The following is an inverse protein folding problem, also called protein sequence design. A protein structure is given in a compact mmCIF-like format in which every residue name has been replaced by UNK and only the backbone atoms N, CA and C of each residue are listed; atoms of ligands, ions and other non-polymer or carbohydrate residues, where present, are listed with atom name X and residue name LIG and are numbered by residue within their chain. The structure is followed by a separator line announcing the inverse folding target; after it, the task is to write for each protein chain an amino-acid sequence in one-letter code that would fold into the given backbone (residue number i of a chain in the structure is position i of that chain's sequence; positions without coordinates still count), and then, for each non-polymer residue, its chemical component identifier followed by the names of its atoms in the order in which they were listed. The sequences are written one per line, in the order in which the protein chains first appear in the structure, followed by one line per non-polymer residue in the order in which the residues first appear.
data_IF_587803202649
#
_entry.id   IF_587803202649
#
_cell.length_a   1.000
_cell.length_b   1.000
_cell.length_c   1.000
_cell.angle_alpha   90.00
_cell.angle_beta   90.00
_cell.angle_gamma   90.00
#
_symmetry.space_group_name_H-M   'P 1'
#
loop_
_entity.id
_entity.type
_entity.pdbx_description
1 polymer ?
#
# COMPACT_ATOMS: atom_id res chain seq x y z
N UNK A 1 21.69 14.93 0.37
CA UNK A 1 21.08 14.98 0.95
C UNK A 1 19.85 15.75 0.04
N UNK A 2 19.95 16.90 -0.55
CA UNK A 2 19.27 17.63 -1.66
C UNK A 2 18.55 16.69 -2.69
N UNK A 3 19.18 15.80 -3.36
CA UNK A 3 18.90 14.86 -4.55
C UNK A 3 18.24 14.14 -4.24
N UNK A 4 17.65 13.38 -2.61
CA UNK A 4 16.86 12.45 -2.20
C UNK A 4 16.05 13.27 -2.34
N UNK A 5 15.53 14.72 -1.78
CA UNK A 5 14.34 15.18 -1.82
C UNK A 5 14.06 15.50 -3.43
N UNK A 6 14.65 15.81 -4.10
CA UNK A 6 13.67 16.27 -5.10
C UNK A 6 13.10 14.90 -5.98
N UNK A 7 13.95 13.73 -5.71
CA UNK A 7 13.42 12.45 -6.23
C UNK A 7 11.84 12.26 -5.59
N UNK A 8 11.72 12.19 -4.17
CA UNK A 8 10.91 12.44 -3.55
C UNK A 8 9.90 13.25 -3.75
N UNK A 9 10.15 14.29 -4.07
CA UNK A 9 9.16 15.29 -4.22
C UNK A 9 8.47 15.21 -6.00
N UNK A 10 9.46 14.93 -7.15
CA UNK A 10 9.17 14.65 -8.15
C UNK A 10 7.96 13.47 -8.34
N UNK A 11 8.20 12.37 -7.74
CA UNK A 11 7.14 11.40 -7.80
C UNK A 11 6.16 11.40 -6.89
N UNK A 12 6.28 12.71 -5.58
CA UNK A 12 4.51 12.72 -5.43
C UNK A 12 4.36 13.84 -6.14
N UNK A 13 4.69 15.05 -7.23
CA UNK A 13 4.25 15.81 -8.47
C UNK A 13 3.47 14.89 -9.18
N UNK A 14 4.28 13.78 -9.54
CA UNK A 14 3.56 13.19 -10.44
C UNK A 14 2.55 12.28 -9.97
N UNK A 15 2.03 11.74 -9.04
CA UNK A 15 0.99 11.34 -8.55
C UNK A 15 -0.34 12.51 -8.67
N UNK A 16 0.65 13.54 -8.13
CA UNK A 16 -0.78 14.72 -8.22
C UNK A 16 -1.36 14.83 -9.66
N UNK A 17 -0.91 14.82 -11.01
CA UNK A 17 -1.07 15.14 -12.15
C UNK A 17 -1.65 14.02 -12.60
N UNK A 18 -2.67 13.00 -11.96
CA UNK A 18 -3.74 12.51 -12.39
C UNK A 18 -5.07 13.25 -12.71
N UNK A 19 -5.41 14.29 -12.46
CA UNK A 19 -6.45 14.97 -13.37
C UNK A 19 -7.54 13.86 -13.23
N UNK A 20 -8.17 14.09 -12.61
CA UNK A 20 -9.39 13.34 -12.38
C UNK A 20 -10.32 13.46 -14.05
N UNK A 21 -10.61 12.22 -14.38
CA UNK A 21 -10.85 11.69 -15.15
C UNK A 21 -12.57 12.04 -14.73
N UNK A 22 -13.13 12.81 -14.92
CA UNK A 22 -14.90 13.31 -14.32
C UNK A 22 -15.44 12.59 -15.16
N UNK A 23 -15.97 11.55 -14.09
CA UNK A 23 -16.81 10.65 -14.90
C UNK A 23 -18.20 11.33 -15.06
N UNK A 24 -18.15 11.19 -16.24
CA UNK A 24 -19.46 11.33 -17.31
C UNK A 24 -19.90 10.73 -17.18
N UNK A 25 -21.27 11.18 -16.76
CA UNK A 25 -22.98 9.70 -15.88
C UNK A 25 -22.81 9.46 -17.94
N UNK A 26 -21.98 8.83 -18.17
CA UNK A 26 -23.05 7.40 -19.37
C UNK A 26 -24.27 6.64 -18.79
N UNK A 27 -25.00 7.19 -19.04
CA UNK A 27 -26.61 6.00 -19.26
C UNK A 27 -25.93 5.49 -20.34
N UNK A 28 -25.70 4.31 -19.58
CA UNK A 28 -25.85 3.10 -20.41
C UNK A 28 -26.02 1.67 -19.51
N UNK A 29 -26.86 1.06 -19.63
CA UNK A 29 -27.21 -0.72 -19.11
C UNK A 29 -25.45 -1.02 -19.69
N UNK A 30 -24.84 -1.20 -18.46
CA UNK A 30 -23.62 -1.58 -18.88
C UNK A 30 -23.62 -2.96 -18.10
N UNK A 31 -23.91 -3.95 -19.10
CA UNK A 31 -23.98 -5.98 -18.50
C UNK A 31 -22.78 -5.81 -17.55
N UNK A 32 -23.38 -5.26 -15.81
CA UNK A 32 -21.95 -5.25 -15.22
C UNK A 32 -20.97 -6.56 -14.92
N UNK A 33 -19.76 -6.62 -15.54
CA UNK A 33 -19.15 -7.46 -16.15
C UNK A 33 -18.61 -8.13 -14.37
N UNK A 34 -18.90 -8.87 -14.14
CA UNK A 34 -18.92 -9.72 -12.62
C UNK A 34 -17.31 -10.02 -12.56
N UNK A 35 -16.66 -8.79 -12.17
CA UNK A 35 -15.48 -9.26 -11.10
C UNK A 35 -14.81 -10.41 -9.88
N UNK A 36 -14.15 -11.30 -10.73
CA UNK A 36 -13.32 -12.23 -10.27
C UNK A 36 -12.34 -11.62 -8.63
N UNK A 37 -13.15 -12.19 -7.36
CA UNK A 37 -12.08 -12.12 -6.54
C UNK A 37 -10.87 -12.62 -5.94
N UNK A 38 -10.93 -14.12 -7.32
CA UNK A 38 -9.34 -14.65 -7.59
C UNK A 38 -8.52 -13.93 -8.33
N UNK A 39 -9.09 -13.03 -9.47
CA UNK A 39 -8.46 -13.21 -10.29
C UNK A 39 -7.79 -11.34 -9.59
N UNK A 40 -7.98 -10.47 -9.15
CA UNK A 40 -8.23 -9.73 -8.35
C UNK A 40 -6.93 -9.97 -6.99
N UNK A 41 -7.20 -11.00 -6.65
CA UNK A 41 -5.94 -11.35 -5.63
C UNK A 41 -4.78 -12.00 -6.07
N UNK A 42 -4.80 -12.15 -7.55
CA UNK A 42 -3.70 -12.86 -8.31
C UNK A 42 -2.94 -11.93 -8.93
N UNK A 43 -3.76 -10.62 -9.43
CA UNK A 43 -2.92 -9.53 -9.54
C UNK A 43 -2.45 -8.60 -8.79
N UNK A 44 -2.88 -8.53 -7.61
CA UNK A 44 -2.22 -8.13 -6.58
C UNK A 44 -1.18 -8.80 -6.30
N UNK A 45 -0.77 -9.99 -5.98
CA UNK A 45 -0.01 -10.77 -5.93
C UNK A 45 0.97 -10.57 -6.44
N UNK A 46 0.92 -10.65 -8.06
CA UNK A 46 1.73 -10.38 -8.92
C UNK A 46 2.53 -8.83 -8.78
N UNK A 47 1.39 -8.28 -9.15
CA UNK A 47 2.03 -6.14 -8.88
C UNK A 47 1.31 -5.81 -7.91
N UNK A 48 1.57 -5.49 -6.69
CA UNK A 48 1.26 -4.38 -5.83
C UNK A 48 0.48 -3.07 -6.19
N UNK A 49 -0.93 -3.26 -5.77
CA UNK A 49 -1.75 -2.33 -6.38
C UNK A 49 -2.57 -2.78 -7.55
N UNK A 50 -2.33 -3.43 -8.53
CA UNK A 50 -2.95 -4.02 -9.79
C UNK A 50 -4.36 -4.61 -9.63
N UNK A 51 -4.36 -5.39 -8.88
CA UNK A 51 -6.03 -6.06 -7.74
C UNK A 51 -6.95 -4.66 -7.93
N UNK A 52 -6.22 -3.76 -7.20
CA UNK A 52 -7.13 -2.14 -7.45
C UNK A 52 -7.41 -1.60 -8.51
N UNK A 53 -6.63 -1.53 -9.48
CA UNK A 53 -6.61 -1.45 -10.99
C UNK A 53 -8.12 -2.36 -11.45
N UNK A 54 -7.80 -3.20 -11.32
CA UNK A 54 -8.85 -4.71 -11.77
C UNK A 54 -10.27 -4.27 -11.30
N UNK A 55 -10.27 -3.89 -10.15
CA UNK A 55 -11.54 -3.18 -9.56
C UNK A 55 -12.01 -2.06 -9.63
N UNK A 56 -11.21 -1.04 -10.70
CA UNK A 56 -11.37 -0.10 -11.06
C UNK A 56 -11.40 1.40 -9.74
N UNK A 57 -10.68 0.70 -8.62
CA UNK A 57 -10.26 1.78 -7.36
C UNK A 57 -9.29 2.37 -7.83
N UNK A 58 -8.71 3.41 -8.83
CA UNK A 58 -7.63 3.86 -8.97
C UNK A 58 -6.58 4.75 -8.14
N UNK A 59 -7.57 5.54 -7.53
CA UNK A 59 -7.19 6.46 -6.15
C UNK A 59 -6.90 5.35 -5.18
N UNK A 60 -6.86 4.14 -4.71
CA UNK A 60 -5.61 3.55 -3.66
C UNK A 60 -4.16 2.35 -4.46
N UNK A 61 -3.97 2.85 -5.72
CA UNK A 61 -2.86 2.67 -6.01
C UNK A 61 -1.72 3.39 -4.99
N UNK A 62 -2.18 4.61 -5.68
CA UNK A 62 -0.84 5.54 -4.64
C UNK A 62 -1.10 5.46 -2.98
N UNK A 63 -1.69 5.09 -2.88
CA UNK A 63 -1.49 4.86 -1.49
C UNK A 63 -0.95 3.36 -1.27
N UNK A 64 -0.66 2.29 -2.13
CA UNK A 64 -0.60 1.36 -2.00
C UNK A 64 1.09 0.95 -2.02
N UNK A 65 1.41 2.05 -2.91
CA UNK A 65 2.83 2.49 -3.44
C UNK A 65 3.40 3.14 -2.14
N UNK A 66 2.70 4.14 -1.50
CA UNK A 66 3.26 4.78 -0.71
C UNK A 66 3.84 4.27 0.79
N UNK A 67 3.06 3.34 1.04
CA UNK A 67 3.46 2.27 1.69
C UNK A 67 4.62 1.38 1.80
N UNK A 68 4.82 0.95 0.44
CA UNK A 68 5.85 0.45 0.00
C UNK A 68 6.88 1.53 0.04
N UNK A 69 6.97 2.56 -0.61
CA UNK A 69 8.22 3.72 -0.43
C UNK A 69 8.86 3.55 0.91
N UNK A 70 8.12 4.05 1.95
CA UNK A 70 7.88 4.52 3.00
C UNK A 70 8.57 3.19 3.69
N UNK A 71 8.27 1.96 3.56
CA UNK A 71 9.05 0.77 4.33
C UNK A 71 10.09 0.40 3.90
N UNK A 72 10.30 0.65 2.36
CA UNK A 72 11.65 0.22 1.76
C UNK A 72 12.56 1.57 2.06
N UNK A 73 12.37 2.70 2.28
CA UNK A 73 13.27 3.96 2.54
C UNK A 73 13.89 3.87 4.09
N UNK A 74 13.16 3.24 4.81
CA UNK A 74 13.34 2.94 5.95
C UNK A 74 14.31 1.96 6.28
N UNK A 75 13.94 0.21 5.42
CA UNK A 75 14.91 -0.47 5.21
C UNK A 75 16.39 -0.09 4.60
N UNK A 76 16.00 0.59 3.66
CA UNK A 76 17.02 0.90 3.04
C UNK A 76 18.44 2.22 4.26
N UNK A 77 17.85 3.34 4.84
CA UNK A 77 18.34 3.84 5.79
C UNK A 77 19.10 2.86 6.71
N UNK A 78 18.56 2.05 7.31
CA UNK A 78 18.57 0.85 8.24
C UNK A 78 19.77 0.42 8.13
N UNK A 79 19.64 -0.44 6.79
CA UNK A 79 20.92 -1.14 6.55
C UNK A 79 22.04 -0.72 5.85
N UNK A 80 21.88 0.45 5.66
CA UNK A 80 23.44 1.65 5.18
C UNK A 80 23.76 1.55 6.65
N UNK A 81 23.03 2.02 7.40
CA UNK A 81 24.02 2.34 8.56
C UNK A 81 24.15 1.10 9.48
N UNK A 82 23.85 -0.34 9.14
CA UNK A 82 24.03 -1.69 9.62
C UNK A 82 25.02 -1.99 9.47
N UNK A 83 25.60 -1.60 7.69
CA UNK A 83 26.64 -2.40 6.79
C UNK A 83 27.80 -1.79 7.59
N UNK A 84 27.66 0.13 7.58
CA UNK A 84 29.06 0.63 8.16
C UNK A 84 29.02 0.29 9.50
N UNK A 85 27.79 0.02 10.05
CA UNK A 85 28.44 -0.71 11.92
C UNK A 85 29.36 -2.00 11.50
N UNK A 86 28.59 -3.05 10.57
CA UNK A 86 29.86 -3.87 10.22
C UNK A 86 31.14 -4.30 9.93
N UNK A 87 31.28 -2.99 8.66
CA UNK A 87 32.56 -2.71 8.26
C UNK A 87 33.09 -2.10 9.72
N UNK A 88 32.91 -1.44 10.44
CA UNK A 88 33.53 -0.82 11.28
C UNK A 88 34.02 -1.99 12.52
N UNK A 89 32.91 -2.89 12.83
CA UNK A 89 33.21 -3.76 13.84
C UNK A 89 34.53 -4.63 13.22
N UNK A 90 34.04 -4.92 11.89
CA UNK A 90 35.49 -5.71 10.99
C UNK A 90 36.84 -5.12 11.52
N UNK A 91 37.00 -4.33 11.24
CA UNK A 91 37.82 -3.10 11.22
C UNK A 91 38.72 -2.88 12.66
N UNK A 92 37.62 -3.56 13.57
CA UNK A 92 37.84 -3.26 15.29
C UNK A 92 38.21 -4.54 15.42
N UNK A 93 38.06 -5.78 15.07
CA UNK A 93 38.16 -6.73 15.09
C UNK A 93 39.57 -7.50 14.50
N UNK A 94 39.77 -7.13 13.52
CA UNK A 94 41.12 -7.14 12.70
C UNK A 94 42.02 -6.39 13.52
N UNK A 95 42.24 -5.44 14.31
CA UNK A 95 43.17 -4.80 15.49
C UNK A 95 43.31 -3.02 14.68
N UNK A 96 42.07 -3.23 14.95
CA UNK A 96 42.54 -1.33 14.23
C UNK A 96 43.21 -0.98 13.19
N UNK A 97 43.69 -1.57 12.19
CA UNK A 97 44.89 -1.18 11.21
C UNK A 97 44.42 -0.45 10.28
N UNK A 98 45.40 0.36 9.95
CA UNK A 98 45.44 1.03 8.73
C UNK A 98 44.11 3.05 9.32
N UNK A 99 43.59 3.20 8.26
CA UNK A 99 42.37 4.54 8.27
C UNK A 99 41.42 3.28 8.38
N UNK A 100 40.65 4.14 9.42
CA UNK A 100 39.33 3.78 9.32
C UNK A 100 38.31 3.29 8.60
N UNK A 101 37.34 2.49 7.75
CA UNK A 101 36.58 2.68 7.22
C UNK A 101 35.48 3.58 7.06
N UNK A 102 34.78 4.21 7.56
CA UNK A 102 33.59 5.11 7.92
C UNK A 102 33.94 5.79 9.50
N UNK A 103 32.54 6.54 9.30
CA UNK A 103 33.03 7.51 10.54
C UNK A 103 32.42 6.95 12.07
N UNK A 104 31.57 5.92 11.69
CA UNK A 104 31.66 5.38 12.72
C UNK A 104 32.83 4.34 13.95
N UNK A 105 33.52 4.05 12.76
CA UNK A 105 35.00 3.28 13.05
C UNK A 105 35.91 4.48 13.62
N UNK A 106 35.82 5.15 12.92
CA UNK A 106 36.45 6.82 14.05
C UNK A 106 36.34 7.09 14.96
N UNK A 107 35.27 6.82 15.54
CA UNK A 107 33.95 7.61 16.92
C UNK A 107 34.06 6.83 17.48
N UNK A 108 34.03 5.32 17.15
CA UNK A 108 34.19 4.51 18.62
C UNK A 108 34.54 3.18 18.60
N UNK A 109 36.00 3.67 17.30
CA UNK A 109 36.80 2.12 17.06
C UNK A 109 37.40 1.64 18.55
N UNK A 110 37.63 2.69 19.53
CA UNK A 110 37.85 2.52 21.44
C UNK A 110 36.83 1.44 22.17
N UNK A 111 35.73 0.97 21.04
CA UNK A 111 34.95 0.46 21.91
C UNK A 111 34.05 -0.91 20.98
N UNK A 112 34.79 -1.60 20.93
CA UNK A 112 33.87 -2.69 19.98
C UNK A 112 32.27 -3.21 20.61
N UNK A 113 32.08 -3.23 21.75
CA UNK A 113 31.45 -3.18 22.15
C UNK A 113 30.14 -2.15 22.16
N UNK A 114 30.36 -1.02 21.74
CA UNK A 114 29.38 0.12 21.26
C UNK A 114 28.95 0.14 19.79
N UNK A 115 29.74 -0.54 18.82
CA UNK A 115 29.71 -0.65 17.74
C UNK A 115 28.89 -1.77 17.04
N UNK A 116 29.17 -2.99 18.00
CA UNK A 116 28.34 -4.39 18.15
C UNK A 116 26.82 -3.66 18.25
N UNK A 117 26.39 -3.24 19.48
CA UNK A 117 25.17 -2.55 20.13
C UNK A 117 24.35 -1.80 19.42
N UNK A 118 25.30 -0.82 17.95
CA UNK A 118 24.67 -0.14 17.55
C UNK A 118 24.66 -1.11 15.96
N UNK A 119 24.96 -2.11 15.49
CA UNK A 119 24.75 -2.96 14.51
C UNK A 119 23.76 -4.02 14.77
N UNK A 120 23.38 -4.49 16.44
CA UNK A 120 22.37 -5.22 16.33
C UNK A 120 21.44 -4.31 16.20
N UNK A 121 20.73 -3.29 16.94
CA UNK A 121 19.96 -1.65 17.05
C UNK A 121 19.31 -1.76 15.54
N UNK A 122 20.31 -1.66 14.63
CA UNK A 122 20.02 -1.48 13.14
C UNK A 122 19.56 -2.61 12.47
N UNK A 123 20.08 -3.73 12.67
CA UNK A 123 19.87 -4.95 12.29
C UNK A 123 18.38 -5.77 12.86
N UNK A 124 17.59 -4.80 13.92
CA UNK A 124 16.81 -5.47 14.17
C UNK A 124 15.47 -4.35 13.68
N UNK A 125 16.06 -2.80 13.35
CA UNK A 125 15.08 -2.15 12.90
C UNK A 125 15.10 -2.71 11.21
N UNK A 126 16.19 -3.73 11.01
CA UNK A 126 15.77 -3.95 9.41
C UNK A 126 14.41 -4.68 9.27
N UNK A 127 14.79 -5.52 10.25
CA UNK A 127 13.97 -7.31 10.61
C UNK A 127 12.66 -6.62 10.67
N UNK A 128 12.61 -6.38 11.52
CA UNK A 128 11.00 -5.45 11.91
C UNK A 128 10.19 -4.36 10.57
N UNK A 129 10.62 -3.34 10.09
CA UNK A 129 10.61 -3.14 8.65
C UNK A 129 10.10 -3.90 7.63
N UNK A 130 10.95 -4.98 7.68
CA UNK A 130 10.90 -6.52 6.60
C UNK A 130 9.32 -6.89 7.19
N UNK A 131 9.18 -7.06 8.35
CA UNK A 131 8.10 -8.24 8.87
C UNK A 131 6.96 -7.02 8.18
N UNK A 132 7.09 -5.64 8.94
CA UNK A 132 5.62 -4.54 8.32
C UNK A 132 5.63 -4.14 6.69
N UNK A 133 6.95 -4.89 6.11
CA UNK A 133 6.56 -4.68 4.61
C UNK A 133 5.77 -5.62 3.98
N UNK A 134 6.00 -7.02 4.62
CA UNK A 134 5.34 -8.11 3.96
C UNK A 134 3.95 -7.95 4.73
N UNK A 135 3.58 -7.44 5.65
CA UNK A 135 2.65 -8.03 6.26
C UNK A 135 1.62 -6.77 5.55
N UNK A 136 2.05 -5.22 5.11
CA UNK A 136 1.49 -4.59 4.47
C UNK A 136 1.23 -5.07 3.06
N UNK A 137 2.30 -6.03 2.11
CA UNK A 137 1.48 -6.63 1.19
C UNK A 137 0.71 -7.62 0.79
N UNK A 138 0.19 -8.48 2.53
CA UNK A 138 -0.71 -9.13 2.45
C UNK A 138 -1.58 -8.33 2.42
N UNK A 139 -2.25 -7.28 3.48
CA UNK A 139 -2.97 -6.39 3.66
C UNK A 139 -3.20 -6.12 2.31
N UNK A 140 -2.68 -5.17 1.34
CA UNK A 140 -2.86 -5.06 -0.29
C UNK A 140 -4.30 -6.33 -1.03
N UNK A 141 -3.18 -7.53 -0.85
CA UNK A 141 -3.99 -8.82 -1.64
C UNK A 141 -5.22 -8.86 -0.94
N UNK A 142 -5.66 -8.96 0.40
CA UNK A 142 -6.85 -8.87 1.12
C UNK A 142 -7.71 -7.83 0.64
N UNK A 143 -7.27 -6.65 0.77
CA UNK A 143 -8.23 -5.65 0.23
C UNK A 143 -8.51 -5.67 -1.42
N UNK A 144 -8.04 -5.96 -2.06
CA UNK A 144 -8.25 -6.50 -3.45
C UNK A 144 -9.56 -7.06 -3.80
N UNK A 145 -9.25 -8.27 -3.08
CA UNK A 145 -10.12 -9.50 -3.15
C UNK A 145 -11.18 -9.60 -2.94
N UNK A 146 -11.33 -8.72 -1.18
CA UNK A 146 -12.72 -7.44 -0.69
C UNK A 146 -13.20 -7.38 -1.39
N UNK A 147 -12.68 -6.17 -1.80
CA UNK A 147 -13.33 -4.95 -2.95
C UNK A 147 -14.12 -5.52 -4.19
N UNK A 148 -13.14 -6.89 -4.53
CA UNK A 148 -14.08 -7.64 -5.75
C UNK A 148 -15.00 -7.56 -5.67
N UNK A 149 -15.14 -8.51 -4.72
CA UNK A 149 -16.69 -9.17 -3.69
C UNK A 149 -17.57 -8.02 -3.13
N UNK A 150 -17.66 -7.31 -3.13
CA UNK A 150 -18.54 -5.90 -2.98
C UNK A 150 -18.51 -5.67 -4.15
N UNK A 151 -17.84 -4.97 -5.15
CA UNK A 151 -18.38 -5.09 -6.70
C UNK A 151 -19.06 -5.52 -7.19
N UNK A 152 -19.49 -7.52 -6.93
CA UNK A 152 -20.41 -8.40 -7.55
C UNK A 152 -21.50 -8.20 -6.53
N UNK A 153 -22.16 -7.66 -5.04
CA UNK A 153 -23.00 -6.90 -4.73
C UNK A 153 -23.44 -5.84 -4.77
N UNK A 154 -23.90 -5.86 -6.16
CA UNK A 154 -24.63 -4.52 -6.27
C UNK A 154 -26.40 -4.57 -6.01
N UNK A 155 -27.17 -4.01 -4.92
CA UNK A 155 -28.22 -4.24 -4.32
C UNK A 155 -29.28 -3.22 -4.97
N UNK A 156 -28.38 -2.42 -6.11
CA UNK A 156 -29.30 -1.84 -6.41
C UNK A 156 -30.24 -1.55 -7.40
N UNK A 157 -30.72 -2.77 -8.00
CA UNK A 157 -31.57 -3.45 -8.94
C UNK A 157 -32.83 -4.16 -8.57
N UNK A 158 -32.94 -4.22 -7.29
CA UNK A 158 -34.02 -4.79 -6.57
C UNK A 158 -34.69 -4.17 -5.57
N UNK A 159 -34.77 -2.67 -5.43
CA UNK A 159 -35.45 -1.79 -4.33
C UNK A 159 -36.36 -1.04 -4.99
N UNK A 160 -37.11 -1.50 -6.22
CA UNK A 160 -38.27 -0.78 -6.55
C UNK A 160 -39.34 -0.81 -5.57
N UNK A 161 -39.59 -0.12 -4.48
CA UNK A 161 -40.88 0.63 -3.93
C UNK A 161 -41.92 0.51 -5.19
N UNK A 162 -42.51 -0.93 -5.10
CA UNK A 162 -43.63 -0.61 -6.03
C UNK A 162 -45.08 -0.10 -5.09
N UNK A 163 -44.99 1.27 -4.65
CA UNK A 163 -46.08 1.73 -3.98
C UNK A 163 -47.60 2.11 -4.91
N UNK A 164 -48.02 0.57 -4.36
CA UNK A 164 -49.88 0.51 -5.40
C UNK A 164 -50.83 1.09 -4.57
N UNK A 165 -51.36 2.59 -5.38
CA UNK A 165 -52.08 3.36 -4.98
C UNK A 165 -53.74 1.93 -4.44
N UNK A 166 -54.11 2.56 -2.83
CA UNK A 166 -55.41 1.66 -3.13
C UNK A 166 -56.20 1.79 -4.27
N UNK A 167 -57.05 0.02 -4.37
CA UNK A 167 -58.05 0.07 -5.02
C UNK A 167 -59.31 0.78 -5.21
N UNK A 168 -59.75 1.70 -5.64
CA UNK A 168 -61.07 2.64 -5.67
C UNK A 168 -61.87 1.78 -4.76
N UNK A 169 -62.51 2.36 -3.48
CA UNK A 169 -63.50 1.43 -3.22
C UNK A 169 -64.55 2.05 -3.85
N UNK A 170 -65.30 0.79 -4.99
CA UNK A 170 -66.68 0.88 -5.72
C UNK A 170 -67.49 0.54 -4.39
N UNK A 171 -68.44 1.52 -3.73
CA UNK A 171 -69.35 1.44 -3.30
C UNK A 171 -70.37 0.64 -4.23
N UNK A 172 -70.84 -0.44 -4.25
CA UNK A 172 -72.37 -0.76 -4.75
C UNK A 172 -73.43 0.15 -4.26
N UNK A 173 -73.84 1.04 -5.16
CA UNK A 173 -75.28 1.76 -4.77
C UNK A 173 -76.24 0.87 -5.10
N UNK A 174 -77.09 0.02 -4.14
CA UNK A 174 -78.12 -0.49 -4.63
C UNK A 174 -79.19 0.41 -4.30
N UNK A 175 -79.85 1.14 -5.67
CA UNK A 175 -81.14 1.50 -5.84
C UNK A 175 -82.23 0.59 -5.22
N UNK A 176 -83.50 0.86 -4.42
CA UNK A 176 -84.62 -0.06 -4.21
C UNK A 176 -85.68 0.97 -5.27
#
# INVERSE_FOLDING_TARGET
MAIKIKIVFFALLMCVSIKGIAQTPADKAEVTKKHSPKKAGIYSACIPGWGQGYNRKYWKIPIVWAGFTATGLMIYQNASTMNEAYDAYIWVDEGAVGNPPNELASQYGNSINKIESIYNEYRHQVELFTVITVAWYFVNIIDAVVDAHFTNFDVSDNLSINIQPPAPITHPFQST
#
